data_IF_046348365522
#
_entry.id   IF_046348365522
#
_cell.length_a   1.000
_cell.length_b   1.000
_cell.length_c   1.000
_cell.angle_alpha   90.00
_cell.angle_beta   90.00
_cell.angle_gamma   90.00
#
_symmetry.space_group_name_H-M   'P 1'
#
loop_
_entity.id
_entity.type
_entity.pdbx_description
1 polymer ?
#
# COMPACT_ATOMS: atom_id res chain seq x y z
N UNK A 1 -5.36 -14.72 8.42
CA UNK A 1 -3.88 -13.81 8.60
C UNK A 1 -3.02 -15.27 9.28
N UNK A 2 -2.86 -15.75 9.70
CA UNK A 2 -1.68 -16.89 9.83
C UNK A 2 -0.59 -17.45 9.01
N UNK A 3 -1.09 -17.86 7.42
CA UNK A 3 -0.44 -18.15 6.48
C UNK A 3 0.94 -16.98 5.72
N UNK A 4 1.14 -15.89 6.07
CA UNK A 4 1.71 -14.90 5.62
C UNK A 4 3.16 -14.87 6.29
N UNK A 5 2.70 -14.94 7.88
CA UNK A 5 3.65 -15.00 8.69
C UNK A 5 4.75 -16.49 8.59
N UNK A 6 4.25 -17.41 8.54
CA UNK A 6 4.36 -18.66 8.25
C UNK A 6 5.82 -19.13 7.32
N UNK A 7 5.72 -18.04 6.16
CA UNK A 7 6.85 -18.59 5.19
C UNK A 7 7.84 -17.58 5.56
N UNK A 8 8.16 -16.70 6.60
CA UNK A 8 8.80 -15.68 7.11
C UNK A 8 9.91 -15.97 8.38
N UNK A 9 9.42 -17.25 9.22
CA UNK A 9 10.01 -17.89 10.24
C UNK A 9 10.96 -18.21 10.40
N UNK A 10 12.36 -17.55 9.03
CA UNK A 10 13.29 -18.51 9.36
C UNK A 10 14.57 -17.10 9.25
N UNK A 11 13.96 -15.96 9.50
CA UNK A 11 14.81 -15.20 9.41
C UNK A 11 15.03 -14.36 11.08
N UNK A 12 16.63 -14.35 11.03
CA UNK A 12 17.07 -14.08 12.27
C UNK A 12 16.88 -12.44 13.02
N UNK A 13 16.46 -11.67 12.12
CA UNK A 13 16.02 -10.26 12.33
C UNK A 13 14.42 -10.20 12.29
N UNK A 14 14.06 -9.01 12.19
CA UNK A 14 12.68 -8.33 12.50
C UNK A 14 12.45 -8.08 10.96
N UNK A 15 11.57 -7.92 9.81
CA UNK A 15 11.35 -7.82 8.36
C UNK A 15 11.03 -6.44 8.43
N UNK A 16 11.80 -5.87 8.14
CA UNK A 16 11.63 -4.64 7.91
C UNK A 16 11.04 -3.76 6.54
N UNK A 17 9.54 -2.95 6.78
CA UNK A 17 8.46 -3.05 5.87
C UNK A 17 8.79 -1.19 5.92
N UNK A 18 8.58 -1.08 4.59
CA UNK A 18 8.40 0.98 4.02
C UNK A 18 6.72 0.59 3.90
N UNK A 19 5.86 1.22 4.17
CA UNK A 19 4.52 1.56 4.02
C UNK A 19 4.80 2.95 3.48
N UNK A 20 3.87 3.34 2.37
CA UNK A 20 3.80 3.76 1.65
C UNK A 20 2.49 4.62 2.14
N UNK A 21 2.26 5.22 3.25
CA UNK A 21 1.02 6.29 3.21
C UNK A 21 0.87 7.36 2.83
N UNK A 22 1.43 8.16 1.83
CA UNK A 22 1.51 9.11 1.28
C UNK A 22 -0.85 9.48 0.41
N UNK A 23 -0.81 8.30 0.33
CA UNK A 23 -2.47 8.61 -0.13
C UNK A 23 -3.18 8.37 0.55
N UNK A 24 -3.23 8.27 1.79
CA UNK A 24 -4.22 8.47 2.76
C UNK A 24 -4.85 9.52 2.63
N UNK A 25 -5.83 10.41 2.32
CA UNK A 25 -6.75 11.15 2.70
C UNK A 25 -6.84 12.47 3.57
N UNK A 26 -6.82 13.52 3.62
CA UNK A 26 -7.29 13.87 4.54
C UNK A 26 -8.53 14.21 5.51
N UNK A 27 -9.37 13.67 5.22
CA UNK A 27 -10.37 13.10 6.05
C UNK A 27 -10.30 11.28 6.38
N UNK A 28 -8.79 10.60 6.30
CA UNK A 28 -8.89 9.78 5.95
C UNK A 28 -9.24 8.77 5.29
N UNK A 29 -10.82 8.64 5.34
CA UNK A 29 -11.51 7.74 4.30
C UNK A 29 -11.06 6.36 4.61
N UNK A 30 -11.51 5.03 3.48
CA UNK A 30 -11.18 4.38 3.61
C UNK A 30 -9.49 3.34 3.74
N UNK A 31 -9.13 3.91 3.17
CA UNK A 31 -7.45 4.05 3.28
C UNK A 31 -7.07 4.01 4.48
N UNK A 32 -7.51 5.21 4.46
CA UNK A 32 -6.82 6.15 6.00
C UNK A 32 -7.40 4.91 7.31
N UNK A 33 -8.66 4.25 6.92
CA UNK A 33 -8.90 3.27 8.54
C UNK A 33 -8.48 2.40 8.47
N UNK A 34 -8.13 1.65 7.11
CA UNK A 34 -7.51 0.27 7.03
C UNK A 34 -5.56 0.60 7.24
N UNK A 35 -5.24 1.53 6.76
CA UNK A 35 -3.93 1.65 7.49
C UNK A 35 -4.02 1.99 8.64
N UNK A 36 -4.71 2.94 9.75
CA UNK A 36 -5.30 2.87 10.99
C UNK A 36 -5.21 1.68 11.66
N UNK A 37 -5.71 0.78 11.11
CA UNK A 37 -5.75 -0.80 11.75
C UNK A 37 -4.91 -1.71 11.64
N UNK A 38 -4.68 -1.73 10.16
CA UNK A 38 -3.45 -2.32 9.73
C UNK A 38 -1.95 -2.29 10.68
N UNK A 39 -1.81 -1.26 10.76
CA UNK A 39 0.04 -0.43 11.39
C UNK A 39 0.27 -1.17 12.84
N UNK A 40 -0.65 -1.34 13.60
CA UNK A 40 -0.56 -1.85 15.26
C UNK A 40 -0.22 -3.19 15.24
N UNK A 41 -1.13 -3.70 14.09
CA UNK A 41 -0.91 -5.55 14.20
C UNK A 41 0.57 -5.76 13.28
N UNK A 42 0.98 -5.14 12.46
CA UNK A 42 2.29 -5.34 11.92
C UNK A 42 3.50 -5.35 13.07
N UNK A 43 3.22 -4.19 13.65
CA UNK A 43 4.60 -3.86 14.64
C UNK A 43 3.82 -4.66 16.30
N UNK A 44 2.61 -5.36 15.80
CA UNK A 44 3.09 -6.29 16.71
C UNK A 44 3.09 -7.57 16.54
N UNK A 45 3.12 -8.18 15.33
CA UNK A 45 3.76 -9.23 14.78
C UNK A 45 4.93 -9.48 14.59
N UNK A 46 6.10 -8.34 15.30
CA UNK A 46 7.22 -7.85 15.28
C UNK A 46 8.04 -7.16 13.74
N UNK A 47 6.98 -6.66 13.01
CA UNK A 47 7.97 -5.81 11.54
C UNK A 47 8.57 -4.57 12.13
N UNK A 48 10.02 -4.47 12.06
CA UNK A 48 10.26 -3.54 11.88
C UNK A 48 9.97 -2.12 10.74
N UNK A 49 9.07 -1.46 11.40
CA UNK A 49 7.58 -0.43 10.42
C UNK A 49 8.39 0.60 10.15
N UNK A 50 8.74 0.85 9.46
CA UNK A 50 8.91 2.61 8.98
C UNK A 50 7.49 3.17 7.75
N UNK A 51 6.81 4.31 8.11
CA UNK A 51 5.98 4.85 7.24
C UNK A 51 6.37 6.48 6.85
N UNK A 52 6.34 6.32 5.33
CA UNK A 52 6.23 7.52 4.70
C UNK A 52 4.51 8.04 4.65
N UNK A 53 4.66 9.24 5.29
CA UNK A 53 3.42 9.45 5.75
C UNK A 53 3.05 11.61 5.43
N UNK A 54 1.86 11.94 5.31
CA UNK A 54 2.00 13.56 4.38
C UNK A 54 2.00 13.97 6.22
N UNK A 55 2.68 15.03 5.86
CA UNK A 55 3.27 16.29 7.12
C UNK A 55 2.20 16.56 8.10
N UNK A 56 0.73 16.00 7.74
CA UNK A 56 -0.48 16.76 8.40
C UNK A 56 -0.84 15.14 9.01
N UNK A 57 0.16 14.00 8.85
CA UNK A 57 -0.58 12.96 9.34
C UNK A 57 0.61 12.15 10.74
N UNK A 58 1.56 12.87 10.60
CA UNK A 58 2.85 12.80 11.16
C UNK A 58 2.58 12.74 12.65
N UNK A 59 2.05 12.84 13.23
CA UNK A 59 1.98 13.20 14.60
C UNK A 59 0.69 12.32 15.35
N UNK A 60 -0.20 11.94 14.33
CA UNK A 60 -0.96 11.11 14.93
C UNK A 60 -0.55 9.77 14.40
N UNK A 61 0.61 9.30 13.57
CA UNK A 61 1.14 7.75 13.54
C UNK A 61 1.85 7.67 14.51
N UNK A 62 3.01 8.87 14.55
CA UNK A 62 3.85 8.81 15.55
C UNK A 62 3.35 8.77 17.03
N UNK A 63 2.30 9.18 17.63
CA UNK A 63 1.88 9.04 18.86
C UNK A 63 1.24 7.85 19.05
N UNK A 64 1.07 6.95 17.74
CA UNK A 64 0.03 6.09 17.59
C UNK A 64 0.95 4.83 17.67
N UNK A 65 2.31 4.87 16.97
CA UNK A 65 3.25 3.82 16.66
C UNK A 65 4.16 4.53 17.19
N UNK A 66 4.46 4.60 18.40
CA UNK A 66 6.20 4.67 19.29
C UNK A 66 7.20 4.11 18.60
N UNK A 67 7.36 3.06 18.63
CA UNK A 67 7.90 1.92 17.98
C UNK A 67 8.76 1.83 16.26
N UNK A 68 7.59 2.88 15.68
CA UNK A 68 7.62 2.64 14.27
C UNK A 68 8.22 4.09 14.03
N UNK A 69 9.15 4.12 13.26
CA UNK A 69 9.76 5.19 12.23
C UNK A 69 8.96 6.08 11.67
N UNK A 70 8.28 7.05 11.94
CA UNK A 70 8.10 8.14 11.04
C UNK A 70 8.20 8.94 10.03
N UNK A 71 8.26 9.01 8.64
CA UNK A 71 9.08 10.45 8.20
C UNK A 71 7.53 10.90 6.78
N UNK A 72 7.68 12.51 7.92
CA UNK A 72 7.10 13.13 6.71
C UNK A 72 7.12 12.96 5.48
N UNK A 73 6.51 13.53 4.57
CA UNK A 73 6.55 14.03 3.52
C UNK A 73 5.83 15.00 3.04
N UNK A 74 6.66 16.51 2.89
CA UNK A 74 6.53 17.88 2.81
C UNK A 74 4.99 17.97 2.17
N UNK A 75 4.09 18.88 2.56
CA UNK A 75 2.94 19.45 1.96
C UNK A 75 3.23 19.79 0.68
N UNK A 76 4.11 20.06 -0.15
CA UNK A 76 3.93 20.39 -1.48
C UNK A 76 3.53 19.34 -2.16
N UNK A 77 3.81 17.89 -1.74
CA UNK A 77 3.25 16.52 -2.11
C UNK A 77 1.86 16.55 -1.77
N UNK A 78 0.85 17.13 -1.25
CA UNK A 78 -0.29 16.88 -0.99
C UNK A 78 -1.07 16.68 -2.31
N UNK A 79 -1.18 17.70 -3.09
CA UNK A 79 -1.76 17.02 -4.29
C UNK A 79 -1.64 16.08 -5.18
N UNK A 80 -2.82 15.31 -5.71
CA UNK A 80 -2.82 14.19 -6.13
C UNK A 80 -1.35 13.87 -7.54
N UNK A 81 -1.39 15.09 -8.33
CA UNK A 81 -0.22 14.61 -9.28
C UNK A 81 1.23 15.17 -8.83
N UNK A 82 1.04 16.18 -7.35
CA UNK A 82 2.59 15.84 -7.09
C UNK A 82 2.91 14.92 -6.06
N UNK A 83 2.29 14.19 -5.45
CA UNK A 83 2.08 12.51 -5.17
C UNK A 83 2.15 11.98 -6.01
N UNK A 84 1.86 11.75 -6.74
CA UNK A 84 2.22 10.46 -8.00
C UNK A 84 3.91 10.83 -8.56
N UNK A 85 3.84 12.17 -8.81
CA UNK A 85 5.01 12.52 -9.14
C UNK A 85 6.25 11.79 -7.97
N UNK A 86 6.27 12.41 -6.92
CA UNK A 86 6.74 12.04 -5.48
C UNK A 86 6.91 10.47 -5.08
N UNK A 87 5.68 9.78 -5.90
CA UNK A 87 6.12 8.22 -6.06
C UNK A 87 6.60 7.69 -6.89
N UNK A 88 7.00 8.23 -8.23
CA UNK A 88 8.15 7.96 -8.90
C UNK A 88 9.17 8.40 -8.51
N UNK A 89 9.47 9.36 -8.21
CA UNK A 89 10.96 10.27 -7.71
C UNK A 89 11.44 10.10 -6.23
N UNK A 90 10.71 10.44 -5.47
CA UNK A 90 11.10 10.51 -3.86
C UNK A 90 11.17 9.24 -3.46
N UNK A 91 9.87 8.17 -3.73
CA UNK A 91 9.75 7.15 -3.00
C UNK A 91 11.26 6.29 -3.43
N UNK A 92 11.25 5.97 -4.86
CA UNK A 92 12.68 5.14 -4.93
C UNK A 92 13.72 5.46 -3.97
N UNK A 93 14.09 6.73 -3.67
CA UNK A 93 15.06 7.62 -3.15
C UNK A 93 15.20 7.02 -1.28
N UNK A 94 13.95 7.16 -0.89
CA UNK A 94 13.66 6.82 0.57
C UNK A 94 13.82 5.35 0.78
N UNK A 95 13.19 4.60 -0.12
CA UNK A 95 13.74 3.28 -0.51
C UNK A 95 15.12 2.87 -0.23
N UNK A 96 15.70 3.61 -1.22
CA UNK A 96 17.50 3.42 -1.34
C UNK A 96 18.16 3.90 0.35
N UNK A 97 17.42 4.73 0.69
CA UNK A 97 17.75 5.48 2.02
C UNK A 97 17.60 4.40 3.27
N UNK A 98 16.33 3.64 3.17
CA UNK A 98 15.62 3.34 4.23
C UNK A 98 15.93 2.05 4.26
N UNK A 99 16.41 1.67 2.84
CA UNK A 99 16.72 -0.18 2.76
C UNK A 99 15.87 -1.05 3.18
N UNK A 100 14.48 -0.92 3.15
CA UNK A 100 13.25 -2.41 3.62
C UNK A 100 13.85 -3.03 3.11
N UNK A 101 13.26 -4.02 3.55
CA UNK A 101 12.96 -5.66 3.03
C UNK A 101 11.75 -6.17 1.97
N UNK A 102 10.90 -5.25 2.45
CA UNK A 102 9.43 -4.89 1.44
C UNK A 102 9.17 -3.07 1.42
N UNK A 103 8.35 -2.98 -0.12
CA UNK A 103 7.68 -2.05 0.38
C UNK A 103 5.97 -2.27 0.31
N UNK A 104 5.42 -1.59 1.08
CA UNK A 104 3.66 -2.15 1.31
C UNK A 104 3.30 -0.83 0.42
N UNK A 105 2.75 -1.04 -0.61
CA UNK A 105 1.97 0.34 -1.00
C UNK A 105 -0.04 0.31 -0.41
N UNK A 106 -0.05 0.37 0.25
CA UNK A 106 -1.83 0.25 0.61
C UNK A 106 -3.26 0.99 -0.15
N UNK A 107 -2.50 0.73 -1.76
CA UNK A 107 -3.48 1.82 -2.12
C UNK A 107 -2.78 0.97 -4.20
N UNK A 108 -3.44 1.56 -4.87
CA UNK A 108 -3.42 0.86 -6.35
C UNK A 108 -2.17 1.73 -7.08
N UNK A 109 -1.42 2.53 -6.53
CA UNK A 109 -0.34 2.73 -7.30
C UNK A 109 1.04 2.39 -6.48
N UNK A 110 2.10 2.29 -7.38
CA UNK A 110 3.62 2.18 -6.42
C UNK A 110 4.70 2.49 -7.36
N UNK A 111 5.90 2.50 -7.00
CA UNK A 111 6.95 3.04 -7.73
C UNK A 111 7.19 2.33 -9.21
N UNK A 112 7.81 2.73 -10.58
CA UNK A 112 7.86 1.74 -11.44
C UNK A 112 9.12 1.11 -11.33
N UNK A 113 9.76 1.45 -10.59
CA UNK A 113 11.39 0.81 -10.43
C UNK A 113 11.36 0.97 -8.36
N UNK A 114 10.99 0.00 -7.89
CA UNK A 114 11.03 0.12 -6.63
C UNK A 114 12.44 0.01 -5.84
N UNK A 115 12.88 -1.56 -6.63
CA UNK A 115 13.85 -2.21 -6.36
C UNK A 115 13.90 -3.01 -5.03
N UNK A 116 13.27 -3.06 -4.78
CA UNK A 116 12.72 -4.17 -3.51
C UNK A 116 11.07 -4.98 -3.54
N UNK A 117 11.18 -6.13 -3.33
CA UNK A 117 9.71 -6.48 -3.54
C UNK A 117 8.35 -5.75 -2.89
N UNK A 118 7.54 -6.11 -3.39
CA UNK A 118 6.15 -4.71 -3.49
C UNK A 118 5.01 -5.48 -3.09
N UNK A 119 4.36 -5.54 -1.85
CA UNK A 119 2.77 -5.49 -1.08
C UNK A 119 2.10 -4.57 -1.95
N UNK A 120 0.91 -4.66 -2.60
CA UNK A 120 -0.14 -3.60 -3.04
C UNK A 120 -1.55 -4.18 -2.44
N UNK A 121 -2.35 -3.09 -1.59
CA UNK A 121 -3.24 -3.53 -1.33
C UNK A 121 -4.63 -2.90 -1.78
N UNK A 122 -5.37 -3.78 -2.86
CA UNK A 122 -6.96 -4.03 -3.41
C UNK A 122 -7.85 -3.65 -2.93
N UNK A 123 -8.47 -2.86 -2.59
CA UNK A 123 -9.67 -2.23 -1.54
C UNK A 123 -10.98 -2.93 -2.50
N UNK A 124 -11.15 -2.76 -3.65
CA UNK A 124 -12.04 -3.16 -3.97
C UNK A 124 -11.75 -3.11 -5.87
N UNK A 125 -12.93 -3.45 -6.38
CA UNK A 125 -12.81 -3.57 -8.04
C UNK A 125 -13.70 -2.67 -8.15
N UNK A 126 -14.55 -2.12 -7.89
CA UNK A 126 -15.87 -0.97 -8.30
C UNK A 126 -15.72 -0.29 -9.40
N UNK A 127 -13.93 0.02 -9.83
CA UNK A 127 -13.72 0.97 -10.97
C UNK A 127 -14.09 -0.35 -11.89
N UNK A 128 -14.01 -1.43 -12.06
CA UNK A 128 -15.03 -2.63 -13.16
C UNK A 128 -16.35 -2.62 -13.09
N UNK A 129 -16.69 -3.25 -12.07
CA UNK A 129 -17.99 -3.87 -11.86
C UNK A 129 -19.03 -2.45 -11.90
N UNK A 130 -18.68 -1.73 -11.43
CA UNK A 130 -19.73 -0.57 -11.60
C UNK A 130 -18.84 0.80 -11.70
N UNK A 131 -18.90 0.87 -12.95
CA UNK A 131 -18.33 2.37 -14.18
C UNK A 131 -19.01 3.21 -13.94
N UNK A 132 -20.42 3.18 -13.90
CA UNK A 132 -20.96 4.56 -14.07
C UNK A 132 -20.94 5.06 -12.31
N UNK A 133 -20.94 4.41 -11.32
CA UNK A 133 -19.79 5.37 -10.53
C UNK A 133 -19.49 6.21 -10.19
N UNK A 134 -18.36 6.40 -11.20
CA UNK A 134 -17.24 6.98 -11.31
C UNK A 134 -16.63 7.62 -12.73
N UNK A 135 -16.25 8.92 -12.66
CA UNK A 135 -16.27 9.51 -13.50
C UNK A 135 -15.06 8.80 -14.95
N UNK A 136 -15.02 9.13 -15.96
CA UNK A 136 -14.65 8.07 -17.28
C UNK A 136 -12.83 8.50 -16.70
N UNK A 137 -12.38 9.62 -16.39
CA UNK A 137 -11.12 9.51 -16.08
C UNK A 137 -10.93 8.70 -14.87
N UNK A 138 -11.38 9.06 -14.24
CA UNK A 138 -10.93 8.08 -12.35
C UNK A 138 -11.18 6.39 -13.04
N UNK A 139 -12.61 6.22 -13.56
CA UNK A 139 -12.08 4.57 -14.46
C UNK A 139 -10.91 4.53 -15.13
N UNK A 140 -10.67 4.57 -16.10
CA UNK A 140 -9.26 4.66 -16.85
C UNK A 140 -8.23 4.69 -16.11
N UNK A 141 -7.80 5.55 -15.28
CA UNK A 141 -6.78 5.58 -14.47
C UNK A 141 -6.71 4.93 -13.74
N UNK A 142 -7.51 4.47 -12.83
CA UNK A 142 -7.84 2.92 -11.92
C UNK A 142 -7.77 1.71 -12.64
N UNK A 143 -8.62 1.34 -13.23
CA UNK A 143 -8.56 0.05 -13.79
C UNK A 143 -6.61 -0.19 -14.91
N UNK A 144 -6.11 0.83 -15.31
CA UNK A 144 -4.93 0.65 -15.57
C UNK A 144 -4.19 0.40 -14.58
N UNK A 145 -4.38 1.57 -13.51
CA UNK A 145 -3.02 0.86 -12.16
C UNK A 145 -3.42 -0.13 -11.42
N UNK A 146 -4.84 -0.85 -11.34
CA UNK A 146 -4.82 -2.16 -10.32
C UNK A 146 -4.61 -3.12 -11.49
N UNK A 147 -4.59 -2.85 -12.87
CA UNK A 147 -4.15 -4.21 -13.88
C UNK A 147 -2.46 -3.93 -13.77
N UNK A 148 -1.77 -2.83 -13.83
CA UNK A 148 -0.54 -2.53 -13.52
C UNK A 148 0.13 -3.28 -12.09
N UNK A 149 -0.57 -2.97 -11.46
CA UNK A 149 -0.46 -3.77 -9.89
C UNK A 149 -0.36 -5.00 -9.57
N UNK A 150 -1.45 -5.87 -10.73
CA UNK A 150 -1.56 -7.57 -10.36
C UNK A 150 -0.45 -7.88 -11.35
N UNK A 151 -0.06 -6.83 -12.07
CA UNK A 151 1.38 -7.78 -12.89
C UNK A 151 2.68 -7.53 -12.49
N UNK A 152 2.79 -6.24 -11.35
CA UNK A 152 3.76 -5.86 -10.74
C UNK A 152 4.27 -6.22 -9.41
N UNK A 153 3.47 -6.45 -9.08
CA UNK A 153 3.38 -6.52 -7.20
C UNK A 153 3.78 -8.06 -6.60
N UNK A 154 4.67 -7.91 -5.86
CA UNK A 154 5.47 -9.51 -5.72
C UNK A 154 4.08 -10.57 -4.98
N UNK A 155 2.97 -9.46 -3.81
CA UNK A 155 1.85 -10.28 -3.16
C UNK A 155 0.49 -8.65 -3.57
N UNK A 156 -0.53 -9.18 -3.64
CA UNK A 156 -1.46 -8.67 -3.31
C UNK A 156 -2.35 -8.76 -2.18
N UNK A 157 -2.12 -8.07 -1.58
CA UNK A 157 -3.88 -7.67 -0.44
C UNK A 157 -5.20 -7.13 -0.82
N UNK A 158 -6.01 -7.68 -0.24
CA UNK A 158 -7.76 -7.84 -0.27
C UNK A 158 -8.38 -8.28 0.80
N UNK A 159 -9.35 -7.11 0.94
CA UNK A 159 -10.14 -7.28 2.40
C UNK A 159 -10.93 -8.63 2.48
N UNK A 160 -11.46 -9.43 1.05
CA UNK A 160 -11.96 -10.50 1.29
C UNK A 160 -12.02 -11.05 0.36
N UNK A 161 -12.73 -12.26 -0.08
CA UNK A 161 -12.59 -13.65 -1.18
C UNK A 161 -13.34 -12.73 -2.20
N UNK A 162 -14.43 -12.04 -1.87
CA UNK A 162 -15.15 -11.53 -2.76
C UNK A 162 -14.54 -10.49 -4.03
N UNK A 163 -13.68 -9.35 -2.94
CA UNK A 163 -12.81 -8.97 -3.70
C UNK A 163 -11.92 -9.24 -4.32
N UNK A 164 -11.06 -10.45 -4.07
CA UNK A 164 -10.04 -11.38 -4.83
C UNK A 164 -10.97 -11.81 -6.10
N UNK A 165 -11.84 -12.14 -5.91
CA UNK A 165 -12.94 -12.88 -7.16
C UNK A 165 -13.12 -12.14 -7.93
N UNK A 166 -13.68 -11.12 -7.65
CA UNK A 166 -14.09 -10.07 -8.54
C UNK A 166 -13.22 -9.54 -9.47
N UNK A 167 -11.94 -9.18 -8.35
CA UNK A 167 -10.37 -8.26 -8.96
C UNK A 167 -10.21 -9.55 -10.53
N UNK A 168 -10.14 -10.85 -10.07
CA UNK A 168 -9.05 -11.64 -10.78
C UNK A 168 -10.16 -11.69 -11.80
N UNK A 169 -11.66 -12.17 -11.95
CA UNK A 169 -12.70 -11.83 -13.15
C UNK A 169 -12.39 -10.40 -13.97
N UNK A 170 -12.41 -9.71 -13.34
CA UNK A 170 -12.17 -8.09 -14.44
C UNK A 170 -11.00 -7.79 -14.71
N UNK A 171 -10.12 -8.02 -14.25
CA UNK A 171 -8.61 -7.70 -14.44
C UNK A 171 -7.34 -8.97 -14.41
N UNK A 172 -7.57 -10.37 -14.51
CA UNK A 172 -6.97 -11.15 -14.42
C UNK A 172 -6.22 -11.29 -12.78
N UNK A 173 -5.03 -12.00 -13.27
CA UNK A 173 -3.95 -12.55 -11.98
C UNK A 173 -3.99 -13.65 -11.47
N UNK A 174 -2.93 -13.92 -11.37
CA UNK A 174 -2.44 -15.67 -10.78
C UNK A 174 -3.40 -15.20 -8.88
N UNK A 175 -4.08 -16.43 -8.58
CA UNK A 175 -5.18 -16.23 -7.24
C UNK A 175 -3.91 -16.63 -6.26
N UNK A 176 -2.56 -17.44 -6.36
CA UNK A 176 -1.81 -17.82 -5.47
C UNK A 176 -1.34 -16.28 -5.17
N UNK A 177 -1.24 -15.09 -5.63
CA UNK A 177 -0.91 -14.00 -5.41
C UNK A 177 -1.70 -13.41 -4.25
N UNK A 178 -2.67 -13.35 -4.13
CA UNK A 178 -4.08 -12.44 -3.69
C UNK A 178 -3.84 -13.04 -2.52
N UNK A 179 -3.62 -12.12 -1.14
CA UNK A 179 -3.90 -12.63 0.47
C UNK A 179 -5.38 -11.95 1.12
N UNK A 180 -6.01 -12.67 1.64
CA UNK A 180 -7.17 -11.80 2.41
C UNK A 180 -6.66 -11.53 3.49
N UNK A 181 -6.91 -10.34 3.96
CA UNK A 181 -6.49 -9.70 5.32
C UNK A 181 -7.64 -9.40 6.20
#
# INVERSE_FOLDING_TARGET
MGMIVAHFASHSHPIRVLLDGTAIPADLGGVGRYVDDLVPELVEQGVDLTMAVQERDAEHFATRLPSARIIPISQRFESRPARMAWEQTGLPKLIRKVRPDVLHSPHYTSPQFPGVPVVITLHDATFFSHPQAHSRLKQRFFTTAIRRAIRRADALVVPSLATRDETIKYAGGDPERFHVA
#
